data_IF_276068501368
#
_entry.id   IF_276068501368
#
_cell.length_a   1.000
_cell.length_b   1.000
_cell.length_c   1.000
_cell.angle_alpha   90.00
_cell.angle_beta   90.00
_cell.angle_gamma   90.00
#
_symmetry.space_group_name_H-M   'P 1'
#
loop_
_entity.id
_entity.type
_entity.pdbx_description
1 polymer ?
#
# COMPACT_ATOMS: atom_id res chain seq x y z
N UNK A 1 24.51 -14.69 -25.22
CA UNK A 1 23.52 -13.92 -24.82
C UNK A 1 22.18 -14.58 -24.65
N UNK A 2 21.64 -15.10 -23.42
CA UNK A 2 20.71 -15.66 -23.44
C UNK A 2 19.08 -14.64 -23.38
N UNK A 3 18.05 -14.97 -24.43
CA UNK A 3 17.34 -13.74 -24.58
C UNK A 3 16.18 -14.52 -23.56
N UNK A 4 16.11 -13.50 -22.58
CA UNK A 4 15.29 -13.25 -21.75
C UNK A 4 13.95 -13.33 -22.56
N UNK A 5 13.08 -14.74 -22.30
CA UNK A 5 11.93 -14.83 -22.98
C UNK A 5 10.56 -14.40 -21.47
N UNK A 6 10.15 -12.86 -22.95
CA UNK A 6 9.49 -12.43 -22.06
C UNK A 6 7.84 -12.93 -21.70
N UNK A 7 7.13 -13.25 -20.40
CA UNK A 7 6.52 -14.22 -20.50
C UNK A 7 4.87 -13.09 -20.08
N UNK A 8 5.06 -12.70 -21.29
CA UNK A 8 3.21 -11.73 -21.26
C UNK A 8 2.38 -12.71 -20.18
N UNK A 9 1.59 -12.25 -18.95
CA UNK A 9 1.02 -12.17 -17.86
C UNK A 9 -0.29 -12.29 -18.76
N UNK A 10 -0.57 -11.44 -19.04
CA UNK A 10 -1.78 -10.49 -19.63
C UNK A 10 -2.19 -9.53 -20.55
N UNK A 11 -3.01 -9.86 -21.86
CA UNK A 11 -2.66 -8.79 -22.69
C UNK A 11 -3.12 -7.53 -22.35
N UNK A 12 -4.15 -7.39 -21.50
CA UNK A 12 -4.43 -6.19 -20.70
C UNK A 12 -4.68 -6.01 -19.25
N UNK A 13 -3.88 -4.86 -18.82
CA UNK A 13 -3.50 -4.77 -17.49
C UNK A 13 -4.81 -3.95 -16.77
N UNK A 14 -6.29 -4.12 -17.50
CA UNK A 14 -7.27 -3.66 -16.77
C UNK A 14 -7.89 -4.28 -16.16
N UNK A 15 -7.54 -5.63 -16.79
CA UNK A 15 -8.57 -6.50 -16.40
C UNK A 15 -7.51 -7.12 -15.23
N UNK A 16 -6.41 -7.04 -14.60
CA UNK A 16 -5.52 -7.15 -13.19
C UNK A 16 -5.80 -6.47 -12.64
N UNK A 17 -6.10 -7.06 -11.11
CA UNK A 17 -5.72 -6.44 -9.85
C UNK A 17 -4.32 -6.89 -9.28
N UNK A 18 -3.57 -6.19 -8.71
CA UNK A 18 -2.45 -6.50 -7.45
C UNK A 18 -2.92 -6.58 -5.96
N UNK A 19 -2.40 -8.08 -5.20
CA UNK A 19 -2.59 -8.26 -3.98
C UNK A 19 -1.55 -8.24 -3.00
N UNK A 20 -1.54 -8.02 -2.50
CA UNK A 20 -0.30 -8.65 -0.97
C UNK A 20 -0.74 -10.14 -0.86
N UNK A 21 0.04 -10.96 -0.92
CA UNK A 21 0.03 -12.52 -0.44
C UNK A 21 0.00 -12.59 1.10
N UNK A 22 -0.95 -12.82 1.65
CA UNK A 22 -1.31 -13.02 3.41
C UNK A 22 -0.91 -13.72 4.16
N UNK A 23 0.32 -14.75 3.19
CA UNK A 23 0.56 -16.01 3.78
C UNK A 23 1.78 -15.95 4.58
N UNK A 24 1.66 -16.04 6.01
CA UNK A 24 2.63 -16.23 7.26
C UNK A 24 4.16 -16.69 6.90
N UNK A 25 4.06 -17.68 5.86
CA UNK A 25 5.72 -18.40 5.26
C UNK A 25 6.03 -17.62 3.89
N UNK A 26 5.09 -16.98 3.04
CA UNK A 26 5.98 -16.02 1.92
C UNK A 26 5.95 -14.79 2.43
N UNK A 27 7.54 -14.71 2.43
CA UNK A 27 8.00 -12.61 2.52
C UNK A 27 7.54 -12.48 0.94
N UNK A 28 7.38 -10.95 0.92
CA UNK A 28 7.35 -10.01 -0.42
C UNK A 28 6.82 -11.08 -1.43
N UNK A 29 5.99 -11.37 -0.77
CA UNK A 29 4.83 -12.07 -2.31
C UNK A 29 3.74 -11.48 -2.57
N UNK A 30 3.55 -11.37 -3.82
CA UNK A 30 2.27 -10.50 -4.35
C UNK A 30 1.75 -10.91 -5.24
N UNK A 31 0.27 -11.02 -5.88
CA UNK A 31 -0.30 -11.54 -6.50
C UNK A 31 -1.32 -11.35 -7.44
N UNK A 32 -0.76 -11.23 -8.50
CA UNK A 32 -1.48 -10.49 -9.89
C UNK A 32 -2.20 -11.19 -9.80
N UNK A 33 -3.81 -10.92 -9.96
CA UNK A 33 -5.71 -11.59 -10.33
C UNK A 33 -5.88 -10.74 -11.55
N UNK A 34 -6.34 -11.67 -12.40
CA UNK A 34 -7.24 -11.59 -13.87
C UNK A 34 -8.19 -12.42 -13.30
N UNK A 35 -9.26 -12.40 -14.63
CA UNK A 35 -10.72 -13.21 -14.20
C UNK A 35 -10.25 -14.48 -14.64
N UNK A 36 -9.18 -14.99 -15.47
CA UNK A 36 -8.77 -15.97 -15.91
C UNK A 36 -7.44 -16.72 -15.20
N UNK A 37 -6.79 -16.03 -14.77
CA UNK A 37 -5.33 -16.48 -14.14
C UNK A 37 -4.82 -15.61 -12.74
N UNK A 38 -4.57 -16.15 -11.99
CA UNK A 38 -3.91 -15.50 -10.79
C UNK A 38 -1.71 -16.40 -10.61
N UNK A 39 -1.36 -15.61 -10.69
CA UNK A 39 0.35 -15.12 -10.76
C UNK A 39 0.32 -14.96 -9.23
N UNK A 40 1.21 -15.63 -8.73
CA UNK A 40 2.04 -15.69 -6.92
C UNK A 40 3.48 -15.09 -7.64
N UNK A 41 3.72 -14.04 -7.26
CA UNK A 41 5.01 -13.21 -7.65
C UNK A 41 5.70 -13.10 -6.02
N UNK A 42 7.76 -13.25 -5.95
CA UNK A 42 7.97 -12.89 -5.04
C UNK A 42 8.69 -11.94 -5.58
N UNK A 43 9.35 -11.04 -4.48
CA UNK A 43 10.54 -9.79 -4.73
C UNK A 43 11.32 -10.03 -3.76
N UNK A 44 12.53 -9.98 -4.48
CA UNK A 44 13.78 -10.17 -3.86
C UNK A 44 14.08 -9.47 -2.44
N UNK A 45 13.28 -7.92 -2.31
CA UNK A 45 13.43 -7.49 -0.97
C UNK A 45 12.39 -6.95 -1.00
N UNK A 46 11.85 -6.23 0.54
CA UNK A 46 10.49 -5.58 1.05
C UNK A 46 10.92 -3.97 -0.12
N UNK A 47 11.45 -3.32 -0.43
CA UNK A 47 11.61 -2.38 -1.04
C UNK A 47 11.01 -2.58 -2.69
N UNK A 48 11.88 -3.59 -3.56
CA UNK A 48 11.38 -4.63 -4.65
C UNK A 48 10.11 -4.56 -4.69
N UNK A 49 9.60 -5.06 -3.61
CA UNK A 49 8.12 -5.49 -3.37
C UNK A 49 6.83 -4.56 -3.60
N UNK A 50 7.26 -2.78 -2.29
CA UNK A 50 6.33 -1.98 -2.33
C UNK A 50 6.58 -1.47 -3.50
N UNK A 51 7.61 -1.44 -4.39
CA UNK A 51 8.03 -0.87 -5.77
C UNK A 51 6.94 -1.64 -6.49
N UNK A 52 7.19 -2.93 -6.74
CA UNK A 52 6.20 -3.50 -7.49
C UNK A 52 4.80 -3.61 -7.02
N UNK A 53 4.24 -3.57 -6.61
CA UNK A 53 2.98 -3.56 -5.56
C UNK A 53 2.53 -1.57 -6.44
N UNK A 54 3.24 -0.65 -5.76
CA UNK A 54 2.52 0.55 -6.44
C UNK A 54 3.16 1.03 -7.69
N UNK A 55 3.82 0.13 -8.41
CA UNK A 55 4.22 0.73 -10.07
C UNK A 55 2.69 -0.13 -10.55
N UNK A 56 2.57 -2.08 -10.14
CA UNK A 56 1.41 -1.99 -10.46
C UNK A 56 -0.19 -1.79 -10.11
N UNK A 57 -0.41 -1.15 -9.58
CA UNK A 57 -1.76 -0.34 -8.86
C UNK A 57 -1.98 0.48 -9.67
N UNK A 58 -0.41 1.63 -9.69
CA UNK A 58 -0.46 2.52 -11.14
C UNK A 58 -0.89 2.33 -12.39
N UNK A 59 0.04 1.88 -12.62
CA UNK A 59 -0.10 1.39 -14.24
C UNK A 59 -1.70 0.77 -14.67
N UNK A 60 -2.55 -0.61 -13.51
CA UNK A 60 -3.51 -0.58 -13.27
C UNK A 60 -4.52 0.03 -13.27
N UNK A 61 -4.16 1.54 -12.63
CA UNK A 61 -5.27 2.60 -12.49
C UNK A 61 -5.17 3.40 -13.15
N UNK A 62 -4.03 3.70 -14.06
CA UNK A 62 -4.44 4.51 -15.48
C UNK A 62 -4.67 3.83 -16.56
N UNK A 63 -4.64 3.00 -16.84
CA UNK A 63 -5.05 2.17 -17.77
C UNK A 63 -6.61 2.13 -17.40
N UNK A 64 -7.21 1.80 -16.73
CA UNK A 64 -8.84 1.87 -16.44
C UNK A 64 -9.00 3.35 -16.51
N UNK A 65 -8.68 4.37 -16.23
CA UNK A 65 -9.05 5.79 -16.54
C UNK A 65 -8.73 6.20 -18.05
N UNK A 66 -7.16 5.70 -18.46
CA UNK A 66 -7.83 6.20 -20.11
C UNK A 66 -8.88 5.18 -21.28
N UNK A 67 -9.11 4.38 -20.69
CA UNK A 67 -10.33 3.64 -21.38
C UNK A 67 -11.33 4.59 -21.23
N UNK A 68 -11.78 5.56 -20.03
CA UNK A 68 -12.28 6.50 -19.95
C UNK A 68 -12.54 8.39 -20.62
N UNK A 69 -11.27 8.12 -20.92
CA UNK A 69 -10.33 9.39 -21.83
C UNK A 69 -10.06 8.89 -22.90
N UNK A 70 -10.98 8.65 -23.84
CA UNK A 70 -10.76 8.60 -25.00
C UNK A 70 -10.65 9.74 -25.99
N UNK A 71 -10.50 11.19 -25.47
CA UNK A 71 -10.91 12.33 -26.13
C UNK A 71 -10.66 13.64 -25.56
N UNK A 72 -8.83 13.54 -25.16
CA UNK A 72 -7.73 14.90 -24.76
C UNK A 72 -6.60 14.30 -24.80
N UNK A 73 -6.02 14.24 -25.98
CA UNK A 73 -4.64 14.43 -26.10
C UNK A 73 -4.43 15.87 -25.82
N UNK A 74 -4.13 16.12 -24.76
CA UNK A 74 -2.75 17.39 -24.99
C UNK A 74 -1.74 17.18 -24.69
N UNK A 75 -0.42 16.88 -25.01
CA UNK A 75 0.58 17.10 -24.92
C UNK A 75 0.94 18.76 -24.42
N UNK A 76 1.64 19.09 -23.50
CA UNK A 76 2.46 20.27 -23.05
C UNK A 76 2.18 20.53 -21.27
N UNK A 77 3.20 20.57 -20.65
CA UNK A 77 4.85 21.60 -21.45
C UNK A 77 5.24 22.01 -20.03
N UNK A 78 6.65 21.83 -19.88
CA UNK A 78 7.43 22.10 -19.22
C UNK A 78 7.33 23.22 -18.08
N UNK A 79 7.42 23.42 -17.20
CA UNK A 79 7.23 25.00 -15.82
C UNK A 79 7.75 23.76 -14.92
N UNK A 80 8.63 24.67 -13.99
CA UNK A 80 8.78 24.55 -12.66
C UNK A 80 8.04 25.46 -11.90
N UNK A 81 7.29 25.74 -10.83
CA UNK A 81 6.45 25.72 -10.09
C UNK A 81 7.79 27.56 -9.47
N UNK A 82 6.33 28.71 -9.34
CA UNK A 82 6.64 29.82 -8.50
C UNK A 82 6.03 29.47 -7.06
N UNK A 83 7.16 30.00 -6.14
CA UNK A 83 7.37 29.95 -4.60
C UNK A 83 6.19 31.06 -4.65
N UNK A 84 5.17 30.44 -3.24
CA UNK A 84 4.73 31.39 -2.46
C UNK A 84 4.46 31.06 -0.56
N UNK A 85 5.29 31.64 -0.13
CA UNK A 85 5.34 31.42 1.22
C UNK A 85 4.40 31.72 2.82
N UNK A 86 4.23 31.29 3.59
CA UNK A 86 3.18 31.25 4.56
C UNK A 86 2.86 32.50 5.58
N UNK A 87 0.81 32.33 5.77
CA UNK A 87 0.39 33.42 7.00
C UNK A 87 -0.81 32.12 7.04
N UNK A 88 -1.13 32.20 8.42
CA UNK A 88 -1.50 32.66 9.25
C UNK A 88 -2.43 32.31 10.27
N UNK A 89 -2.41 33.23 11.49
CA UNK A 89 -2.41 32.47 12.70
C UNK A 89 -4.16 32.13 13.44
N UNK A 90 -4.18 31.76 14.03
CA UNK A 90 -5.40 31.54 14.96
C UNK A 90 -5.59 30.50 16.37
N UNK A 91 -6.24 30.71 17.32
CA UNK A 91 -6.75 29.50 18.58
C UNK A 91 -5.58 28.78 19.03
N UNK A 92 -4.82 29.57 20.13
CA UNK A 92 -5.65 30.43 21.47
C UNK A 92 -5.55 28.71 22.71
N UNK A 93 -4.29 28.57 23.56
CA UNK A 93 -4.55 28.63 25.02
C UNK A 93 -5.08 27.59 25.34
N UNK A 94 -5.15 26.22 26.04
CA UNK A 94 -4.85 26.05 27.37
C UNK A 94 -3.52 25.12 27.71
N UNK A 95 -3.01 25.76 28.52
CA UNK A 95 -2.20 24.92 29.46
C UNK A 95 -2.77 24.07 30.84
N UNK A 96 -1.78 23.05 31.45
CA UNK A 96 -1.82 23.01 32.58
C UNK A 96 -2.14 21.13 32.72
N UNK A 97 -1.56 20.44 33.40
CA UNK A 97 -0.19 20.62 34.64
C UNK A 97 -0.07 19.07 34.03
N UNK A 98 1.32 18.95 34.77
CA UNK A 98 2.07 17.98 36.25
C UNK A 98 2.36 16.38 35.65
N UNK A 99 3.20 15.91 35.28
CA UNK A 99 3.70 14.93 36.05
C UNK A 99 3.17 13.29 36.38
N UNK A 100 3.88 12.31 36.62
CA UNK A 100 5.07 12.09 36.64
C UNK A 100 5.33 10.10 36.81
N UNK A 101 5.95 9.60 36.37
CA UNK A 101 6.74 7.97 37.08
C UNK A 101 5.69 7.23 36.10
N UNK A 102 6.28 5.93 35.69
CA UNK A 102 6.92 4.88 35.26
C UNK A 102 7.18 4.24 37.10
N UNK A 103 6.89 2.92 37.26
CA UNK A 103 7.85 1.80 36.51
C UNK A 103 6.64 0.71 36.38
N UNK A 104 7.29 -0.35 35.45
CA UNK A 104 6.61 -1.64 35.78
C UNK A 104 7.14 -1.93 36.59
N UNK A 105 5.84 -3.50 36.90
CA UNK A 105 5.89 -4.48 37.92
C UNK A 105 5.19 -5.66 37.81
N UNK A 106 5.81 -6.46 37.08
CA UNK A 106 5.60 -7.96 36.56
C UNK A 106 4.38 -8.73 37.26
N UNK A 107 4.38 -10.05 37.19
CA UNK A 107 3.21 -10.75 37.06
C UNK A 107 2.23 -11.68 37.75
N UNK A 108 0.97 -11.61 37.67
CA UNK A 108 0.55 -12.68 38.38
C UNK A 108 -0.83 -13.41 38.27
N UNK A 109 -0.02 -14.87 37.97
CA UNK A 109 -1.26 -16.17 37.38
C UNK A 109 -2.02 -15.87 38.29
N UNK A 110 -3.33 -16.85 38.47
CA UNK A 110 -3.83 -17.89 39.21
C UNK A 110 -5.54 -18.12 38.65
N UNK A 111 -5.68 -19.37 38.59
CA UNK A 111 -7.07 -20.28 38.69
C UNK A 111 -8.14 -19.71 38.86
N UNK A 112 -8.82 -19.87 37.54
CA UNK A 112 -10.02 -21.10 37.68
C UNK A 112 -11.31 -20.52 38.26
N UNK A 113 -12.48 -21.11 37.91
CA UNK A 113 -13.40 -22.02 38.13
C UNK A 113 -15.14 -21.13 38.23
N UNK A 114 -16.33 -21.74 37.42
CA UNK A 114 -17.54 -21.83 36.78
C UNK A 114 -17.91 -20.64 36.89
N UNK A 115 -19.26 -20.52 36.07
CA UNK A 115 -20.13 -21.19 36.05
C UNK A 115 -21.02 -20.93 34.26
N UNK A 116 -22.15 -22.10 33.73
CA UNK A 116 -22.83 -21.27 32.80
C UNK A 116 -24.16 -20.85 34.03
N UNK A 117 -24.97 -20.18 32.76
CA UNK A 117 -26.56 -19.66 32.97
C UNK A 117 -26.37 -18.38 32.05
N UNK A 118 -27.07 -18.18 30.56
CA UNK A 118 -28.50 -18.62 30.47
C UNK A 118 -28.39 -18.93 28.75
#
# INVERSE_FOLDING_TARGET
MQREEVTVMEEDLRLCTVKAAVDVDRRFCFEVVSPFKCHMLQAESEESYNSWISALQRGIGQALQLSSHENSFTFGNDTPSPLNPPKGPGATTTPGDSNNSSPATTPQASTAHKAQYV
#
